data_IF_027333424661
#
_entry.id   IF_027333424661
#
_cell.length_a   1.000
_cell.length_b   1.000
_cell.length_c   1.000
_cell.angle_alpha   90.00
_cell.angle_beta   90.00
_cell.angle_gamma   90.00
#
_symmetry.space_group_name_H-M   'P 1'
#
loop_
_entity.id
_entity.type
_entity.pdbx_description
1 polymer ?
#
# COMPACT_ATOMS: atom_id res chain seq x y z
N UNK A 1 47.97 36.67 8.11
CA UNK A 1 49.07 35.85 7.83
C UNK A 1 48.53 34.30 8.12
N UNK A 2 49.33 33.54 7.20
CA UNK A 2 49.13 32.26 7.57
C UNK A 2 47.69 31.10 7.17
N UNK A 3 47.69 30.91 5.65
CA UNK A 3 48.08 29.95 5.40
C UNK A 3 47.41 28.38 6.40
N UNK A 4 46.79 27.47 5.96
CA UNK A 4 47.30 26.13 5.31
C UNK A 4 45.42 25.20 5.29
N UNK A 5 45.58 24.54 4.56
CA UNK A 5 45.15 23.14 4.19
C UNK A 5 43.88 22.95 2.93
N UNK A 6 43.34 22.73 2.04
CA UNK A 6 43.64 21.02 1.64
C UNK A 6 43.92 20.77 0.58
N UNK A 7 44.62 20.10 -0.33
CA UNK A 7 44.51 19.12 -1.52
C UNK A 7 43.73 18.57 -1.78
N UNK A 8 42.66 18.51 -2.89
CA UNK A 8 41.30 18.08 -3.05
C UNK A 8 42.19 17.23 -4.85
N UNK A 9 42.91 16.08 -4.39
CA UNK A 9 43.31 15.10 -5.85
C UNK A 9 42.40 14.73 -6.08
N UNK A 10 41.73 15.12 -7.88
CA UNK A 10 40.59 14.20 -8.28
C UNK A 10 41.44 13.35 -8.94
N UNK A 11 41.22 11.53 -8.44
CA UNK A 11 41.08 10.36 -9.11
C UNK A 11 39.81 10.51 -10.22
N UNK A 12 40.60 10.60 -11.47
CA UNK A 12 40.16 10.26 -12.23
C UNK A 12 40.63 8.21 -12.78
N UNK A 13 39.52 7.39 -12.23
CA UNK A 13 39.69 6.28 -12.48
C UNK A 13 38.75 5.85 -14.07
N UNK A 14 38.72 6.00 -15.54
CA UNK A 14 37.91 5.64 -16.44
C UNK A 14 38.51 3.94 -16.36
N UNK A 15 37.00 2.93 -15.98
CA UNK A 15 37.42 1.58 -16.72
C UNK A 15 36.11 1.33 -17.14
N UNK A 16 36.58 1.47 -18.68
CA UNK A 16 35.04 0.90 -20.03
C UNK A 16 34.70 -0.60 -19.29
N UNK A 17 34.03 -0.53 -18.55
CA UNK A 17 33.76 -2.04 -18.77
C UNK A 17 32.40 -2.46 -19.91
N UNK A 18 33.05 -3.08 -20.85
CA UNK A 18 32.15 -3.62 -21.94
C UNK A 18 30.64 -4.11 -21.78
N UNK A 19 29.39 -3.65 -22.02
CA UNK A 19 28.20 -4.94 -21.46
C UNK A 19 28.16 -5.73 -22.51
N UNK A 20 28.95 -6.72 -22.82
CA UNK A 20 28.49 -8.01 -23.64
C UNK A 20 26.80 -8.23 -23.03
N UNK A 21 25.89 -8.16 -24.20
CA UNK A 21 24.69 -8.77 -23.93
C UNK A 21 24.72 -10.17 -23.74
N UNK A 22 24.35 -10.06 -21.89
CA UNK A 22 24.19 -11.39 -21.49
C UNK A 22 22.77 -11.71 -21.79
N UNK A 23 22.67 -12.95 -22.81
CA UNK A 23 21.58 -13.84 -23.47
C UNK A 23 21.34 -14.19 -22.24
N UNK A 24 19.66 -14.01 -22.17
CA UNK A 24 18.64 -14.96 -20.79
C UNK A 24 18.44 -16.02 -21.77
N UNK A 25 19.09 -17.36 -21.33
CA UNK A 25 18.45 -18.59 -21.03
C UNK A 25 17.63 -18.65 -20.24
N UNK A 26 16.18 -19.10 -20.26
CA UNK A 26 15.33 -19.67 -19.43
C UNK A 26 14.98 -20.74 -19.47
N UNK A 27 15.13 -22.02 -19.14
CA UNK A 27 14.63 -23.11 -19.28
C UNK A 27 14.81 -24.17 -19.91
N UNK A 28 15.46 -24.77 -19.87
CA UNK A 28 16.14 -26.32 -20.35
C UNK A 28 16.31 -27.41 -19.44
N UNK A 29 15.51 -28.63 -19.79
CA UNK A 29 15.62 -29.36 -18.62
C UNK A 29 16.93 -29.82 -18.63
N UNK A 30 17.05 -30.29 -17.67
CA UNK A 30 18.39 -30.69 -16.88
C UNK A 30 18.59 -32.17 -17.63
N UNK A 31 19.24 -32.59 -18.60
CA UNK A 31 19.37 -33.86 -19.21
C UNK A 31 20.87 -34.71 -18.47
N UNK A 32 20.11 -36.00 -17.73
CA UNK A 32 21.05 -36.32 -17.43
C UNK A 32 22.33 -36.85 -17.52
N UNK A 33 23.53 -36.86 -17.51
CA UNK A 33 24.76 -37.11 -17.52
C UNK A 33 25.73 -37.58 -15.91
N UNK A 34 25.61 -37.89 -14.86
CA UNK A 34 26.50 -38.52 -13.74
C UNK A 34 28.04 -38.09 -14.29
N UNK A 35 28.77 -36.98 -14.60
CA UNK A 35 29.97 -36.85 -13.86
C UNK A 35 30.63 -35.64 -13.39
N UNK A 36 31.36 -35.64 -12.27
CA UNK A 36 31.76 -34.27 -12.12
C UNK A 36 31.12 -33.00 -11.43
N UNK A 37 31.48 -33.06 -10.44
CA UNK A 37 30.66 -31.58 -9.67
C UNK A 37 31.56 -30.71 -10.21
N UNK A 38 30.48 -29.81 -11.10
CA UNK A 38 30.16 -28.70 -11.72
C UNK A 38 29.19 -28.32 -11.04
N UNK A 39 30.34 -27.43 -9.72
CA UNK A 39 29.10 -26.42 -9.18
C UNK A 39 27.90 -25.67 -10.26
N UNK A 40 26.95 -26.00 -10.20
CA UNK A 40 25.77 -25.37 -10.79
C UNK A 40 25.90 -24.03 -10.16
N UNK A 41 26.47 -23.12 -10.95
CA UNK A 41 26.67 -21.24 -10.73
C UNK A 41 25.61 -20.77 -9.69
N UNK A 42 25.98 -21.44 -8.74
CA UNK A 42 25.59 -20.75 -7.58
C UNK A 42 24.72 -19.67 -7.47
N UNK A 43 24.08 -19.35 -7.91
CA UNK A 43 23.20 -17.59 -8.03
C UNK A 43 23.45 -16.48 -7.56
N UNK A 44 24.59 -15.79 -8.05
CA UNK A 44 25.34 -14.33 -8.09
C UNK A 44 24.20 -13.57 -7.55
N UNK A 45 22.98 -14.03 -8.01
CA UNK A 45 21.56 -13.04 -6.93
C UNK A 45 21.58 -13.08 -6.20
N UNK A 46 21.10 -14.98 -5.81
CA UNK A 46 20.84 -15.30 -4.43
C UNK A 46 22.23 -14.68 -3.72
N UNK A 47 23.72 -14.67 -3.72
CA UNK A 47 24.26 -14.24 -2.94
C UNK A 47 24.12 -12.79 -2.91
N UNK A 48 24.15 -12.23 -3.62
CA UNK A 48 24.03 -10.60 -3.37
C UNK A 48 22.89 -10.49 -3.06
N UNK A 49 21.54 -11.05 -2.71
CA UNK A 49 20.54 -11.10 -1.50
C UNK A 49 20.58 -11.52 -0.50
N UNK A 50 21.91 -12.59 -0.32
CA UNK A 50 22.25 -13.08 0.80
C UNK A 50 22.75 -11.91 1.84
N UNK A 51 23.82 -11.07 0.96
CA UNK A 51 24.78 -10.47 1.56
C UNK A 51 23.78 -9.16 1.71
N UNK A 52 22.81 -8.65 1.05
CA UNK A 52 22.02 -7.65 1.45
C UNK A 52 21.04 -7.83 2.85
N UNK A 53 20.57 -9.07 2.93
CA UNK A 53 19.69 -9.37 3.97
C UNK A 53 20.70 -9.78 5.50
N UNK A 54 21.73 -10.83 5.18
CA UNK A 54 22.98 -11.31 6.04
C UNK A 54 24.15 -10.64 5.52
N UNK A 55 24.75 -8.94 5.98
CA UNK A 55 25.89 -8.47 6.06
C UNK A 55 26.62 -9.62 6.34
N UNK A 56 28.15 -9.94 5.57
CA UNK A 56 29.05 -10.77 6.62
C UNK A 56 29.74 -10.46 7.58
N UNK A 57 29.24 -8.89 7.96
CA UNK A 57 29.39 -7.80 9.24
C UNK A 57 28.24 -8.02 10.46
N UNK A 58 27.12 -9.27 9.89
CA UNK A 58 26.29 -9.19 10.92
C UNK A 58 26.46 -9.44 12.22
N UNK A 59 27.46 -10.58 12.77
CA UNK A 59 28.06 -10.35 13.99
C UNK A 59 28.74 -9.33 14.14
N UNK A 60 29.16 -8.12 13.55
CA UNK A 60 29.87 -7.33 14.19
C UNK A 60 29.17 -6.29 14.92
N UNK A 61 29.60 -5.30 15.84
CA UNK A 61 28.53 -4.45 16.60
C UNK A 61 27.46 -3.04 16.03
N UNK A 62 29.21 -3.10 15.09
CA UNK A 62 28.46 -1.81 14.36
C UNK A 62 27.44 -2.02 12.97
N UNK A 63 26.92 -3.35 12.73
CA UNK A 63 26.50 -4.27 11.31
C UNK A 63 24.84 -3.20 11.77
N UNK A 64 24.27 -3.01 10.64
CA UNK A 64 22.86 -3.10 10.70
C UNK A 64 22.11 -4.40 10.21
N UNK A 65 22.57 -5.17 10.76
CA UNK A 65 22.07 -6.56 10.26
C UNK A 65 21.12 -6.43 11.55
N UNK A 66 19.59 -7.09 10.85
CA UNK A 66 18.41 -7.24 12.05
C UNK A 66 18.49 -8.51 12.97
N UNK A 67 19.48 -9.55 12.57
CA UNK A 67 19.87 -10.60 13.18
C UNK A 67 21.18 -10.68 14.19
N UNK A 68 21.76 -9.72 13.51
CA UNK A 68 22.88 -9.63 14.60
C UNK A 68 23.73 -8.86 15.97
N UNK A 69 23.80 -9.65 16.75
CA UNK A 69 24.80 -9.64 18.10
C UNK A 69 23.86 -7.68 17.91
N UNK A 70 23.67 -7.93 19.43
CA UNK A 70 22.97 -6.55 20.06
C UNK A 70 23.89 -5.16 19.73
N UNK A 71 23.98 -4.57 19.37
CA UNK A 71 24.40 -3.10 18.69
C UNK A 71 25.50 -2.83 20.18
N UNK A 72 26.48 -2.53 20.81
CA UNK A 72 27.00 -2.37 22.02
C UNK A 72 26.80 -1.34 22.77
N UNK A 73 26.86 0.13 21.84
CA UNK A 73 26.49 1.33 22.38
C UNK A 73 25.07 2.20 22.05
N UNK A 74 23.97 0.57 21.82
CA UNK A 74 22.36 0.78 21.62
C UNK A 74 22.03 0.90 22.65
N UNK A 75 22.24 0.95 24.13
CA UNK A 75 22.14 1.45 25.70
C UNK A 75 22.80 2.85 25.89
N UNK A 76 23.48 3.17 25.08
CA UNK A 76 24.30 4.85 25.38
C UNK A 76 23.51 5.59 24.17
N UNK A 77 22.66 5.22 23.03
CA UNK A 77 22.12 5.85 22.23
C UNK A 77 20.45 6.18 22.58
N UNK A 78 19.76 5.19 23.64
CA UNK A 78 18.63 5.25 24.08
C UNK A 78 18.96 5.99 24.96
N UNK A 79 20.08 5.59 26.07
CA UNK A 79 20.07 6.69 27.23
C UNK A 79 20.36 8.18 26.91
N UNK A 80 21.35 8.45 25.21
CA UNK A 80 21.22 9.85 24.96
C UNK A 80 19.83 10.59 24.61
N UNK A 81 19.03 9.87 24.01
CA UNK A 81 17.51 10.11 23.79
C UNK A 81 16.71 10.20 24.97
N UNK A 82 17.27 9.18 25.47
CA UNK A 82 16.03 8.67 26.81
C UNK A 82 16.89 8.72 27.99
N UNK A 83 17.00 9.88 28.93
CA UNK A 83 17.63 10.34 30.29
C UNK A 83 16.94 9.07 31.37
N UNK A 84 15.84 8.81 31.48
CA UNK A 84 14.77 8.57 32.49
C UNK A 84 14.23 7.47 31.57
N UNK A 85 13.90 6.07 32.33
CA UNK A 85 13.13 5.24 31.97
C UNK A 85 11.31 5.63 31.99
N UNK A 86 11.35 6.76 32.96
CA UNK A 86 9.95 6.83 33.35
C UNK A 86 9.62 7.50 32.31
N UNK A 87 10.32 8.56 31.87
CA UNK A 87 9.67 9.23 30.47
C UNK A 87 9.32 8.46 29.12
N UNK A 88 9.98 7.44 29.00
CA UNK A 88 9.32 6.20 27.91
C UNK A 88 8.32 5.67 28.04
N UNK A 89 8.23 5.02 29.61
CA UNK A 89 6.83 4.64 30.07
C UNK A 89 5.39 5.93 29.95
N UNK A 90 5.48 6.90 30.42
CA UNK A 90 4.73 8.21 29.97
C UNK A 90 4.62 8.40 28.42
N UNK A 91 5.28 8.40 27.73
CA UNK A 91 5.44 8.85 26.01
C UNK A 91 4.52 7.19 25.63
N UNK A 92 4.66 6.02 26.11
CA UNK A 92 4.23 5.30 25.14
C UNK A 92 2.64 5.15 25.88
N UNK A 93 2.72 5.23 27.36
CA UNK A 93 0.93 5.54 28.15
C UNK A 93 -0.13 6.44 26.76
N UNK A 94 0.84 7.68 27.36
CA UNK A 94 0.32 8.68 26.42
C UNK A 94 -0.03 8.54 25.11
N UNK A 95 0.55 7.39 24.20
CA UNK A 95 0.19 7.23 22.78
C UNK A 95 -1.04 6.41 22.74
N UNK A 96 -0.49 5.44 23.79
CA UNK A 96 -1.90 4.62 23.50
C UNK A 96 -2.99 5.26 24.20
N UNK A 97 -3.45 6.12 24.86
CA UNK A 97 -4.34 6.52 25.48
C UNK A 97 -4.49 7.33 24.25
N UNK A 98 -3.70 7.93 23.55
CA UNK A 98 -4.11 8.99 22.27
C UNK A 98 -4.43 7.80 21.24
N UNK A 99 -4.38 7.28 20.79
CA UNK A 99 -4.73 6.33 19.79
C UNK A 99 -6.26 5.48 20.35
N UNK A 100 -6.13 5.16 21.58
CA UNK A 100 -7.86 5.07 22.20
C UNK A 100 -8.82 5.83 21.88
N UNK A 101 -8.21 7.29 21.76
CA UNK A 101 -9.31 8.36 21.97
C UNK A 101 -9.49 8.61 20.37
N UNK A 102 -8.48 8.12 19.69
CA UNK A 102 -8.92 8.62 18.09
C UNK A 102 -10.16 6.94 18.03
N UNK A 103 -9.73 5.84 18.14
CA UNK A 103 -10.63 5.33 17.97
C UNK A 103 -12.34 5.02 18.43
N UNK A 104 -12.31 5.48 19.81
CA UNK A 104 -13.22 6.10 20.35
C UNK A 104 -14.21 7.06 18.83
N UNK A 105 -13.70 8.05 18.98
CA UNK A 105 -14.09 9.19 18.14
C UNK A 105 -14.39 8.71 16.87
N UNK A 106 -13.72 7.64 15.83
CA UNK A 106 -14.44 7.83 14.88
C UNK A 106 -14.93 6.51 14.94
N UNK A 107 -15.11 5.37 15.93
CA UNK A 107 -16.29 4.58 16.25
C UNK A 107 -17.78 5.63 16.28
N UNK A 108 -17.48 6.68 17.26
CA UNK A 108 -19.05 7.83 17.58
C UNK A 108 -19.15 8.36 16.44
N UNK A 109 -18.23 8.57 15.91
CA UNK A 109 -18.90 9.28 14.01
C UNK A 109 -19.42 8.35 13.30
N UNK A 110 -19.05 7.02 13.40
CA UNK A 110 -19.65 5.57 12.16
C UNK A 110 -20.66 5.63 12.96
N UNK A 111 -21.44 5.66 14.49
CA UNK A 111 -22.24 5.31 15.08
C UNK A 111 -23.32 6.98 14.51
N UNK A 112 -22.74 7.77 14.61
CA UNK A 112 -23.76 8.88 14.07
C UNK A 112 -24.19 8.77 12.89
N UNK A 113 -23.38 8.45 11.82
CA UNK A 113 -23.79 8.13 10.37
C UNK A 113 -24.56 7.63 10.44
N UNK A 114 -24.09 6.12 10.67
CA UNK A 114 -25.25 5.00 10.97
C UNK A 114 -26.66 5.53 11.14
N UNK A 115 -26.88 6.19 12.39
CA UNK A 115 -28.22 6.65 12.97
C UNK A 115 -29.07 7.31 11.82
N UNK A 116 -28.06 8.26 11.27
CA UNK A 116 -28.66 9.03 10.41
C UNK A 116 -29.41 8.68 9.40
N UNK A 117 -28.49 7.32 8.66
CA UNK A 117 -29.03 6.56 7.87
C UNK A 117 -30.24 5.80 8.10
N UNK A 118 -30.26 5.28 9.46
CA UNK A 118 -31.62 4.73 9.73
C UNK A 118 -32.51 5.57 9.48
N UNK A 119 -32.45 6.81 10.37
CA UNK A 119 -33.32 7.49 10.04
C UNK A 119 -33.86 8.08 8.86
N UNK A 120 -32.94 8.09 8.09
CA UNK A 120 -33.43 8.59 6.90
C UNK A 120 -33.88 7.29 5.70
N UNK A 121 -33.81 6.12 6.29
CA UNK A 121 -34.70 4.49 5.97
C UNK A 121 -35.69 4.71 6.18
N UNK A 122 -35.83 5.17 7.62
CA UNK A 122 -37.31 4.95 8.09
C UNK A 122 -38.15 6.03 7.31
N UNK A 123 -37.66 7.66 7.17
CA UNK A 123 -38.31 8.63 6.64
C UNK A 123 -38.81 7.96 5.28
N UNK A 124 -37.95 7.50 4.66
CA UNK A 124 -38.14 6.92 3.35
C UNK A 124 -39.55 6.27 2.97
N UNK A 125 -39.46 4.68 3.98
CA UNK A 125 -40.81 4.01 4.19
C UNK A 125 -41.30 4.84 4.87
N UNK A 126 -41.85 5.64 5.45
CA UNK A 126 -42.78 6.35 5.62
C UNK A 126 -43.49 7.01 4.53
N UNK A 127 -42.81 7.35 3.49
CA UNK A 127 -43.29 8.19 2.34
C UNK A 127 -44.09 7.18 1.28
N UNK A 128 -43.29 5.97 1.16
CA UNK A 128 -43.22 5.08 0.34
C UNK A 128 -44.61 4.21 0.54
N UNK A 129 -44.61 3.98 2.26
CA UNK A 129 -45.91 3.12 2.49
C UNK A 129 -47.16 3.73 2.44
N UNK A 130 -48.49 3.04 1.97
CA UNK A 130 -49.44 3.35 1.25
C UNK A 130 -50.28 3.54 2.31
N UNK A 131 -49.88 4.27 3.42
CA UNK A 131 -50.91 4.90 4.37
C UNK A 131 -52.64 4.80 4.31
N UNK A 132 -52.92 5.66 3.01
CA UNK A 132 -54.68 6.26 2.72
C UNK A 132 -54.89 6.07 1.50
N UNK A 133 -54.33 5.22 0.19
CA UNK A 133 -54.49 5.18 -1.10
C UNK A 133 -54.24 6.04 -2.07
N UNK A 134 -53.26 6.84 -1.06
CA UNK A 134 -52.60 8.19 -2.36
C UNK A 134 -50.81 7.65 -1.95
N UNK A 135 -50.35 6.86 -2.95
CA UNK A 135 -48.92 7.23 -2.55
C UNK A 135 -48.24 8.40 -3.24
N UNK A 136 -47.39 8.98 -2.43
CA UNK A 136 -46.63 10.37 -3.15
C UNK A 136 -45.18 9.77 -3.98
N UNK A 137 -44.88 8.62 -3.60
CA UNK A 137 -43.67 8.30 -4.45
C UNK A 137 -43.90 6.46 -4.32
N UNK A 138 -43.37 5.67 -5.35
CA UNK A 138 -43.09 4.14 -5.60
C UNK A 138 -42.33 3.50 -4.82
N UNK A 139 -43.16 2.29 -4.05
CA UNK A 139 -41.61 1.64 -3.19
C UNK A 139 -40.85 1.24 -3.53
N UNK A 140 -40.61 1.24 -5.07
CA UNK A 140 -39.76 0.51 -5.82
C UNK A 140 -38.43 1.27 -5.48
N UNK A 141 -38.40 2.68 -5.18
CA UNK A 141 -37.20 3.17 -4.68
C UNK A 141 -37.07 2.56 -2.97
N UNK A 142 -37.58 2.73 -2.50
CA UNK A 142 -37.04 2.28 -0.97
C UNK A 142 -36.56 0.66 -1.32
N UNK A 143 -37.08 -0.22 -1.92
CA UNK A 143 -36.38 -1.44 -2.18
C UNK A 143 -35.43 -1.72 -3.10
N UNK A 144 -35.09 -0.46 -3.84
CA UNK A 144 -33.87 -0.14 -4.49
C UNK A 144 -32.50 0.45 -3.11
N UNK A 145 -33.23 1.39 -2.78
CA UNK A 145 -31.84 1.59 -1.72
C UNK A 145 -31.67 1.18 -0.52
N UNK A 146 -32.49 -0.47 -0.33
CA UNK A 146 -32.39 -1.47 0.83
C UNK A 146 -31.11 -2.39 0.11
N UNK A 147 -31.26 -2.48 -1.20
CA UNK A 147 -30.66 -3.43 -1.74
C UNK A 147 -29.02 -3.45 -1.52
N UNK A 148 -28.47 -4.45 -1.31
CA UNK A 148 -27.07 -4.62 -0.66
C UNK A 148 -26.11 -5.11 -2.56
N UNK A 149 -25.66 -4.40 -3.16
CA UNK A 149 -24.90 -4.56 -4.38
C UNK A 149 -23.96 -5.99 -3.67
N UNK A 150 -24.13 -7.19 -4.90
CA UNK A 150 -22.85 -7.76 -4.40
C UNK A 150 -21.78 -7.37 -5.11
N UNK A 151 -20.40 -7.11 -4.35
CA UNK A 151 -19.38 -6.55 -5.30
C UNK A 151 -18.74 -7.79 -5.85
N UNK A 152 -19.28 -8.82 -5.70
CA UNK A 152 -18.41 -10.38 -6.44
C UNK A 152 -19.53 -10.79 -7.56
N UNK A 153 -20.23 -10.29 -8.20
CA UNK A 153 -21.71 -11.10 -8.48
C UNK A 153 -20.95 -10.15 -10.11
N UNK A 154 -20.86 -11.28 -11.13
CA UNK A 154 -19.82 -11.08 -12.33
C UNK A 154 -21.21 -10.50 -13.52
N UNK A 155 -21.32 -9.29 -13.81
CA UNK A 155 -22.06 -9.22 -14.94
C UNK A 155 -22.40 -10.21 -16.30
N UNK A 156 -22.90 -10.77 -16.20
CA UNK A 156 -23.10 -11.50 -17.65
C UNK A 156 -23.42 -11.22 -18.70
N UNK A 157 -22.12 -11.07 -19.65
CA UNK A 157 -21.87 -10.51 -20.62
C UNK A 157 -23.20 -10.99 -21.56
N UNK A 158 -23.96 -10.29 -22.33
CA UNK A 158 -24.95 -10.78 -23.19
C UNK A 158 -24.43 -9.98 -24.48
N UNK A 159 -24.27 -11.16 -25.63
CA UNK A 159 -23.78 -10.98 -26.80
C UNK A 159 -22.16 -10.59 -26.79
N UNK A 160 -21.60 -10.90 -28.40
CA UNK A 160 -20.46 -10.39 -28.65
C UNK A 160 -19.86 -9.40 -28.48
N UNK A 161 -18.50 -8.97 -28.41
CA UNK A 161 -18.06 -7.53 -28.28
C UNK A 161 -18.57 -6.68 -27.21
N UNK A 162 -17.54 -6.83 -26.32
CA UNK A 162 -17.36 -5.77 -25.16
C UNK A 162 -16.60 -4.58 -25.65
N UNK A 163 -18.62 -3.66 -25.38
CA UNK A 163 -17.79 -2.60 -25.60
C UNK A 163 -17.23 -1.80 -24.63
N UNK A 164 -16.31 -0.49 -25.15
CA UNK A 164 -15.28 0.38 -24.34
C UNK A 164 -16.07 0.57 -23.29
N UNK A 165 -17.56 0.79 -22.96
CA UNK A 165 -18.14 1.10 -22.14
C UNK A 165 -18.34 0.17 -21.02
N UNK A 166 -17.81 -1.21 -21.58
CA UNK A 166 -18.67 -2.65 -20.48
C UNK A 166 -17.33 -2.01 -19.70
N UNK A 167 -16.36 -2.65 -20.70
CA UNK A 167 -14.69 -2.51 -20.14
C UNK A 167 -14.79 -1.07 -18.82
N UNK A 168 -15.25 -0.18 -19.16
CA UNK A 168 -15.45 1.30 -18.26
C UNK A 168 -15.82 0.80 -16.69
N UNK A 169 -17.12 -0.06 -17.00
CA UNK A 169 -18.24 -0.64 -16.14
C UNK A 169 -17.75 -1.40 -15.17
N UNK A 170 -16.74 -2.50 -16.27
CA UNK A 170 -15.81 -3.22 -15.26
C UNK A 170 -15.19 -2.50 -14.41
N UNK A 171 -14.19 -1.32 -14.92
CA UNK A 171 -13.29 -0.93 -13.56
C UNK A 171 -14.00 -0.42 -12.62
N UNK A 172 -15.30 0.08 -12.48
CA UNK A 172 -16.30 0.25 -11.33
C UNK A 172 -17.28 -0.94 -10.99
N UNK A 173 -16.57 -1.62 -10.30
CA UNK A 173 -17.35 -2.78 -9.73
C UNK A 173 -18.53 -2.35 -8.83
N UNK A 174 -19.75 -2.60 -9.00
CA UNK A 174 -20.54 -1.89 -7.85
C UNK A 174 -20.49 -2.40 -6.38
N UNK A 175 -20.63 -2.31 -5.64
CA UNK A 175 -20.26 -2.27 -4.59
C UNK A 175 -18.79 -1.96 -3.68
N UNK A 176 -18.08 -1.89 -4.51
CA UNK A 176 -16.49 -1.99 -4.52
C UNK A 176 -16.11 0.07 -4.77
N UNK A 177 -14.84 0.08 -3.62
CA UNK A 177 -14.39 1.85 -4.27
C UNK A 177 -13.86 1.59 -5.66
N UNK A 178 -14.37 2.96 -6.43
CA UNK A 178 -13.78 3.30 -7.50
C UNK A 178 -12.26 3.53 -7.80
N UNK A 179 -11.64 2.51 -8.84
CA UNK A 179 -9.95 2.69 -9.01
C UNK A 179 -9.27 4.08 -8.91
N UNK A 180 -10.47 5.16 -9.30
CA UNK A 180 -9.80 6.41 -9.70
C UNK A 180 -9.95 7.30 -8.14
N UNK A 181 -10.27 6.66 -7.08
CA UNK A 181 -10.16 7.55 -5.72
C UNK A 181 -8.38 7.23 -5.45
N UNK A 182 -7.87 7.88 -4.98
CA UNK A 182 -6.43 8.16 -4.64
C UNK A 182 -6.55 8.28 -3.06
N UNK A 183 -5.43 7.12 -2.60
CA UNK A 183 -5.06 7.36 -1.40
C UNK A 183 -4.64 8.69 -0.95
N UNK A 184 -4.37 9.37 0.49
CA UNK A 184 -3.89 10.75 0.20
C UNK A 184 -2.43 10.80 0.27
N UNK A 185 -1.68 11.53 -0.42
CA UNK A 185 -0.35 11.36 -0.37
C UNK A 185 0.30 12.66 0.50
N UNK A 186 1.40 12.75 1.35
CA UNK A 186 2.21 13.56 1.71
C UNK A 186 2.01 15.02 1.07
N UNK A 187 2.65 14.78 0.26
CA UNK A 187 2.87 16.07 -0.58
C UNK A 187 1.39 16.29 -1.93
N UNK A 188 1.12 17.49 -1.69
CA UNK A 188 0.34 17.31 -3.20
C UNK A 188 1.29 16.95 -4.63
N UNK A 189 0.36 16.30 -5.05
CA UNK A 189 0.93 15.67 -6.73
C UNK A 189 -0.09 16.65 -7.63
N UNK A 190 -0.12 16.33 -8.70
CA UNK A 190 -0.91 16.85 -9.76
C UNK A 190 -2.48 16.68 -9.49
N UNK A 191 -2.80 18.26 -9.08
CA UNK A 191 -3.91 18.43 -8.13
C UNK A 191 -5.27 17.70 -9.09
N UNK A 192 -6.30 18.46 -8.73
CA UNK A 192 -7.60 17.98 -9.51
C UNK A 192 -7.89 18.10 -10.99
N UNK A 193 -8.42 17.34 -11.56
CA UNK A 193 -8.17 17.03 -13.19
C UNK A 193 -9.84 17.90 -13.64
N UNK A 194 -9.89 18.87 -14.12
CA UNK A 194 -10.97 19.48 -14.25
C UNK A 194 -11.27 19.16 -15.60
N UNK A 195 -10.48 18.49 -16.17
CA UNK A 195 -10.33 18.41 -17.99
C UNK A 195 -10.86 16.37 -17.85
N UNK A 196 -11.26 16.21 -16.66
CA UNK A 196 -11.72 14.45 -16.55
C UNK A 196 -12.70 14.32 -17.63
N UNK A 197 -12.73 13.52 -18.79
CA UNK A 197 -14.15 13.05 -19.60
C UNK A 197 -14.36 11.65 -19.78
N UNK A 198 -15.25 11.25 -19.38
CA UNK A 198 -15.54 9.79 -20.02
C UNK A 198 -15.00 9.05 -21.03
N UNK A 199 -13.88 8.14 -20.64
CA UNK A 199 -12.84 7.89 -22.15
C UNK A 199 -13.76 7.23 -23.05
N UNK A 200 -15.23 6.73 -22.93
CA UNK A 200 -16.14 5.71 -23.98
C UNK A 200 -16.70 7.54 -24.68
N UNK A 201 -16.16 8.95 -24.36
CA UNK A 201 -16.95 10.13 -25.28
C UNK A 201 -15.99 10.37 -26.12
N UNK A 202 -15.36 9.97 -26.62
CA UNK A 202 -13.79 10.28 -27.65
C UNK A 202 -14.11 9.47 -29.31
#
# INVERSE_FOLDING_TARGET
MSRCFSRCASIASSSSSSTAGAVRRYATKPGGSYSGMAAAPSDSRMDTFKHILYPLNSHLPLSPAPSGAHHPDHLARVQAVLPNPEVHETIERAFKLLQRHRRRARTDELRIKFKAMEVACDDLNEITMPKKGKETYDRAIYVAAAKRPDPWAKPKPVGKRISPEEVWKEARIEGLMPREIWVPTETRGKGWNYEWKRPSSA
#
